data_IF_912733057768
#
_entry.id   IF_912733057768
#
_cell.length_a   1.000
_cell.length_b   1.000
_cell.length_c   1.000
_cell.angle_alpha   90.00
_cell.angle_beta   90.00
_cell.angle_gamma   90.00
#
_symmetry.space_group_name_H-M   'P 1'
#
loop_
_entity.id
_entity.type
_entity.pdbx_description
1 polymer ?
#
# COMPACT_ATOMS: atom_id res chain seq x y z
N UNK A 1 10.14 -34.47 -16.44
CA UNK A 1 10.61 -33.18 -16.53
C UNK A 1 10.74 -32.64 -14.74
N UNK A 2 11.55 -32.59 -13.83
CA UNK A 2 11.42 -32.16 -12.61
C UNK A 2 10.68 -30.51 -12.65
N UNK A 3 9.72 -30.58 -12.20
CA UNK A 3 9.24 -29.09 -11.74
C UNK A 3 10.19 -28.93 -10.31
N UNK A 4 11.36 -28.03 -10.37
CA UNK A 4 12.20 -27.47 -9.33
C UNK A 4 11.56 -25.72 -9.46
N UNK A 5 11.11 -26.14 -7.57
CA UNK A 5 10.18 -24.95 -6.83
C UNK A 5 11.32 -23.42 -7.33
N UNK A 6 11.50 -22.81 -7.72
CA UNK A 6 12.15 -21.65 -7.55
C UNK A 6 11.78 -20.76 -6.66
N UNK A 7 12.55 -20.31 -5.47
CA UNK A 7 12.29 -19.04 -3.83
C UNK A 7 12.32 -17.89 -4.57
N UNK A 8 11.11 -17.44 -4.09
CA UNK A 8 10.75 -15.83 -3.68
C UNK A 8 11.26 -15.17 -4.99
N UNK A 9 10.01 -14.85 -5.49
CA UNK A 9 10.00 -13.83 -7.04
C UNK A 9 9.66 -12.61 -6.90
N UNK A 10 10.54 -11.34 -6.67
CA UNK A 10 10.17 -9.95 -6.74
C UNK A 10 9.99 -9.77 -8.01
N UNK A 11 8.62 -9.39 -8.59
CA UNK A 11 8.37 -9.27 -9.66
C UNK A 11 8.41 -7.95 -9.93
N UNK A 12 8.94 -6.87 -9.07
CA UNK A 12 8.86 -5.39 -9.53
C UNK A 12 10.81 -4.88 -9.69
N UNK A 13 11.41 -6.00 -9.49
CA UNK A 13 12.84 -5.66 -10.23
C UNK A 13 13.66 -6.57 -11.15
N UNK A 14 13.04 -6.85 -11.67
CA UNK A 14 13.48 -8.45 -12.65
C UNK A 14 13.64 -7.90 -14.01
N UNK A 15 14.97 -8.31 -14.97
CA UNK A 15 14.83 -7.69 -16.14
C UNK A 15 14.00 -8.54 -17.39
N UNK A 16 13.39 -9.85 -16.62
CA UNK A 16 12.32 -10.13 -17.31
C UNK A 16 11.50 -9.86 -17.61
N UNK A 17 10.57 -9.25 -16.32
CA UNK A 17 9.22 -8.06 -16.16
C UNK A 17 9.38 -7.40 -17.19
N UNK A 18 11.07 -6.34 -17.18
CA UNK A 18 11.31 -5.27 -18.02
C UNK A 18 10.83 -5.48 -19.33
N UNK A 19 11.28 -6.70 -20.07
CA UNK A 19 11.22 -7.02 -21.28
C UNK A 19 9.82 -7.40 -21.68
N UNK A 20 9.36 -7.70 -20.77
CA UNK A 20 7.10 -7.77 -21.04
C UNK A 20 6.77 -6.23 -21.02
N UNK A 21 7.35 -4.93 -20.51
CA UNK A 21 7.04 -3.99 -20.67
C UNK A 21 6.13 -3.85 -19.49
N UNK A 22 6.08 -4.09 -18.41
CA UNK A 22 5.37 -3.87 -16.93
C UNK A 22 6.21 -2.43 -16.48
N UNK A 23 4.72 -2.23 -16.19
CA UNK A 23 5.58 -0.67 -15.87
C UNK A 23 5.86 0.06 -14.66
N UNK A 24 6.36 -0.97 -13.44
CA UNK A 24 6.80 -0.68 -12.55
C UNK A 24 8.32 -1.41 -12.62
N UNK A 25 8.64 -2.38 -13.48
CA UNK A 25 10.33 -2.39 -13.68
C UNK A 25 10.84 -1.79 -14.36
N UNK A 26 9.76 -0.67 -15.30
CA UNK A 26 10.31 0.22 -15.88
C UNK A 26 10.88 2.15 -15.32
N UNK A 27 9.54 2.04 -14.34
CA UNK A 27 10.20 2.77 -13.23
C UNK A 27 11.36 2.22 -12.31
N UNK A 28 11.46 1.30 -11.95
CA UNK A 28 12.52 0.78 -11.06
C UNK A 28 13.98 0.69 -12.29
N UNK A 29 14.17 0.58 -13.35
CA UNK A 29 14.98 0.72 -14.43
C UNK A 29 15.54 2.16 -13.89
N UNK A 30 14.53 3.07 -14.45
CA UNK A 30 14.61 4.98 -14.28
C UNK A 30 15.00 5.36 -13.03
N UNK A 31 14.70 4.89 -12.08
CA UNK A 31 14.80 5.30 -10.58
C UNK A 31 15.82 4.11 -9.53
N UNK A 32 16.40 4.05 -9.99
CA UNK A 32 17.62 3.08 -9.54
C UNK A 32 18.25 2.91 -8.62
N UNK A 33 18.29 4.37 -7.98
CA UNK A 33 19.13 5.14 -7.13
C UNK A 33 19.24 4.72 -5.58
N UNK A 34 17.83 3.49 -5.25
CA UNK A 34 17.87 3.36 -4.31
C UNK A 34 18.36 2.49 -3.58
N UNK A 35 18.59 2.05 -2.04
CA UNK A 35 19.47 1.21 -1.41
C UNK A 35 19.88 -0.62 -2.34
N UNK A 36 18.80 -0.52 -2.69
CA UNK A 36 18.47 -2.08 -3.61
C UNK A 36 18.93 -1.72 -5.42
N UNK A 37 19.94 -2.42 -5.66
CA UNK A 37 20.53 -2.36 -7.04
C UNK A 37 18.83 -2.88 -7.96
N UNK A 38 19.59 -2.16 -9.09
CA UNK A 38 18.80 -2.65 -10.32
C UNK A 38 18.69 -3.98 -10.24
N UNK A 39 18.32 -5.35 -10.47
CA UNK A 39 18.76 -6.69 -10.96
C UNK A 39 18.84 -7.49 -9.84
N UNK A 40 19.11 -6.58 -8.13
CA UNK A 40 19.56 -7.52 -7.51
C UNK A 40 18.05 -8.05 -6.44
N UNK A 41 17.03 -8.26 -6.55
CA UNK A 41 15.76 -8.32 -6.15
C UNK A 41 16.19 -9.30 -5.02
N UNK A 42 17.01 -10.45 -5.11
CA UNK A 42 17.03 -11.51 -4.39
C UNK A 42 17.60 -10.68 -2.84
N UNK A 43 18.69 -9.65 -2.84
CA UNK A 43 19.00 -9.01 -1.87
C UNK A 43 17.69 -8.11 -1.19
N UNK A 44 16.68 -8.58 -1.20
CA UNK A 44 15.47 -7.69 -1.10
C UNK A 44 15.43 -8.52 0.90
N UNK A 45 14.68 -7.44 1.51
CA UNK A 45 14.51 -8.24 3.09
C UNK A 45 13.36 -9.14 2.72
N UNK A 46 13.52 -10.44 3.22
CA UNK A 46 12.04 -11.15 3.62
C UNK A 46 10.67 -10.18 4.40
N UNK A 47 10.13 -10.31 3.39
CA UNK A 47 9.00 -9.44 4.16
C UNK A 47 8.47 -9.91 5.67
N UNK A 48 8.24 -10.97 5.82
CA UNK A 48 8.23 -11.60 7.48
C UNK A 48 9.42 -11.23 8.42
N UNK A 49 10.11 -11.41 8.16
CA UNK A 49 11.27 -10.52 8.75
C UNK A 49 11.16 -9.23 8.99
N UNK A 50 11.17 -8.49 8.18
CA UNK A 50 10.88 -7.32 7.67
C UNK A 50 9.98 -6.62 8.81
N UNK A 51 8.50 -7.20 8.20
CA UNK A 51 7.67 -7.29 9.29
C UNK A 51 8.12 -7.36 11.37
N UNK A 52 8.38 -8.88 11.54
CA UNK A 52 8.77 -8.76 12.95
C UNK A 52 9.74 -8.04 13.49
N UNK A 53 11.17 -7.20 12.37
CA UNK A 53 11.38 -6.37 12.82
C UNK A 53 11.29 -5.15 13.35
N UNK A 54 10.55 -4.12 12.27
CA UNK A 54 9.57 -3.07 12.48
C UNK A 54 8.86 -3.16 13.59
N UNK A 55 7.97 -4.20 13.63
CA UNK A 55 6.92 -4.07 14.99
C UNK A 55 7.52 -4.58 16.24
N UNK A 56 8.35 -4.96 16.16
CA UNK A 56 9.31 -5.02 17.73
C UNK A 56 9.68 -4.06 17.87
N UNK A 57 10.44 -3.43 17.06
CA UNK A 57 10.79 -1.83 17.10
C UNK A 57 10.09 -0.68 17.38
N UNK A 58 8.67 -0.72 16.56
CA UNK A 58 8.22 -0.05 16.91
C UNK A 58 7.25 0.08 18.77
N UNK A 59 6.74 1.15 19.33
CA UNK A 59 5.39 1.48 20.25
C UNK A 59 4.67 0.38 20.24
N UNK A 60 3.82 0.33 21.62
CA UNK A 60 2.79 -0.69 21.54
C UNK A 60 1.58 0.31 20.97
N UNK A 61 0.85 -0.95 20.14
CA UNK A 61 -0.68 0.06 19.69
C UNK A 61 -0.19 1.35 18.47
N UNK A 62 0.86 1.45 18.20
CA UNK A 62 1.10 2.68 17.19
C UNK A 62 1.39 2.35 15.58
N UNK A 63 1.25 1.29 15.25
CA UNK A 63 1.72 1.01 13.86
C UNK A 63 0.09 0.63 13.29
N UNK A 64 -0.18 1.05 12.32
CA UNK A 64 -1.24 1.18 11.27
C UNK A 64 -0.71 0.65 9.96
N UNK A 65 -0.88 -0.84 9.75
CA UNK A 65 -0.60 -1.35 8.62
C UNK A 65 -2.01 -0.86 7.13
N UNK A 66 -0.92 -0.73 5.91
CA UNK A 66 -1.98 -0.50 5.17
C UNK A 66 -1.67 -1.60 4.48
N UNK A 67 -2.82 -2.56 3.81
CA UNK A 67 -2.31 -3.75 3.03
C UNK A 67 -3.44 -3.52 1.33
N UNK A 68 -2.29 -2.94 0.42
CA UNK A 68 -3.07 -2.59 -1.06
C UNK A 68 -2.63 -3.75 -2.34
N UNK A 69 -2.11 -5.02 -1.45
CA UNK A 69 -2.17 -6.22 -2.52
C UNK A 69 -2.12 -7.09 -1.71
N UNK A 70 -1.73 -8.46 -1.80
CA UNK A 70 -2.24 -9.92 -1.57
C UNK A 70 -1.63 -9.90 0.05
N UNK A 71 -2.23 -10.60 0.42
CA UNK A 71 -2.22 -10.96 1.94
C UNK A 71 -1.01 -12.12 2.37
N UNK A 72 -0.43 -12.73 1.57
CA UNK A 72 0.87 -13.52 1.70
C UNK A 72 1.99 -13.17 2.88
N UNK A 73 2.24 -11.87 3.15
CA UNK A 73 3.30 -11.73 4.02
C UNK A 73 2.66 -11.60 5.26
N UNK A 74 1.41 -10.97 5.77
CA UNK A 74 0.55 -10.86 6.94
C UNK A 74 0.04 -12.61 7.14
N UNK A 75 0.09 -12.86 6.16
CA UNK A 75 -0.63 -14.56 6.67
C UNK A 75 0.78 -15.03 7.16
N UNK A 76 1.84 -15.24 6.27
CA UNK A 76 3.19 -15.41 7.11
C UNK A 76 3.66 -14.98 8.20
N UNK A 77 2.87 -13.58 8.43
CA UNK A 77 3.53 -12.70 9.88
C UNK A 77 2.81 -13.72 10.62
N UNK A 78 1.25 -13.40 10.43
CA UNK A 78 0.73 -14.41 11.68
C UNK A 78 0.75 -15.72 11.84
N UNK A 79 1.37 -16.55 11.52
CA UNK A 79 2.57 -17.93 11.42
C UNK A 79 3.64 -18.14 11.91
N UNK A 80 4.22 -16.59 12.23
CA UNK A 80 5.86 -16.75 12.30
C UNK A 80 5.90 -16.99 13.78
N UNK A 81 7.05 -17.97 14.35
CA UNK A 81 7.32 -17.74 15.53
C UNK A 81 8.29 -16.64 16.64
N UNK A 82 8.67 -16.96 17.35
CA UNK A 82 9.81 -16.25 18.34
C UNK A 82 11.16 -16.29 17.31
N UNK A 83 12.16 -14.99 17.28
CA UNK A 83 12.79 -14.54 16.35
C UNK A 83 14.25 -13.75 17.48
N UNK A 84 15.52 -13.50 16.46
CA UNK A 84 16.64 -12.61 17.60
C UNK A 84 15.70 -11.35 17.22
N UNK A 85 14.42 -10.70 16.87
CA UNK A 85 13.96 -9.25 16.82
C UNK A 85 13.15 -9.22 17.93
N UNK A 86 11.84 -10.42 18.11
CA UNK A 86 11.19 -10.60 19.07
C UNK A 86 10.94 -11.75 19.55
N UNK A 87 10.86 -11.51 21.23
CA UNK A 87 10.16 -13.15 22.07
C UNK A 87 8.35 -13.25 21.57
N UNK A 88 7.89 -12.54 20.72
CA UNK A 88 6.71 -12.99 21.01
C UNK A 88 6.42 -13.73 19.28
N UNK A 89 5.55 -14.67 19.02
CA UNK A 89 5.27 -15.31 18.00
C UNK A 89 4.43 -13.81 17.27
N UNK A 90 3.89 -13.95 15.92
CA UNK A 90 3.52 -13.35 15.24
C UNK A 90 2.20 -12.78 15.60
N UNK A 91 1.10 -13.62 15.96
CA UNK A 91 -0.18 -12.90 16.50
C UNK A 91 -0.23 -12.10 18.17
N UNK A 92 0.82 -12.71 18.63
CA UNK A 92 0.69 -11.77 20.09
C UNK A 92 1.71 -10.46 19.48
N UNK A 93 2.54 -10.30 18.51
CA UNK A 93 3.63 -9.43 18.14
C UNK A 93 2.18 -8.35 17.49
N UNK A 94 1.38 -8.37 16.61
CA UNK A 94 0.71 -7.82 15.85
C UNK A 94 -0.77 -7.36 16.90
N UNK A 95 -1.16 -8.28 17.55
CA UNK A 95 -1.51 -7.61 19.14
C UNK A 95 -1.37 -6.73 19.72
N UNK A 96 0.04 -7.11 19.92
CA UNK A 96 0.66 -5.63 20.99
C UNK A 96 0.88 -4.44 20.28
N UNK A 97 1.57 -4.35 18.79
CA UNK A 97 2.10 -3.56 18.17
C UNK A 97 0.96 -2.65 17.19
N UNK A 98 0.12 -3.68 16.93
CA UNK A 98 -0.56 -3.12 15.70
C UNK A 98 -1.69 -2.37 15.89
N UNK A 99 -2.33 -1.22 15.69
CA UNK A 99 -3.26 -0.26 16.03
C UNK A 99 -4.60 -0.43 15.50
N UNK A 100 -4.30 -0.60 14.06
CA UNK A 100 -4.80 -1.04 13.05
C UNK A 100 -4.70 -1.41 11.87
N UNK A 101 -5.34 -2.65 11.15
CA UNK A 101 -5.09 -3.11 9.67
C UNK A 101 -5.89 -2.74 8.66
N UNK A 102 -5.23 -1.60 7.59
CA UNK A 102 -6.32 -1.11 6.53
C UNK A 102 -6.17 -2.32 5.10
N UNK A 103 -7.32 -3.14 4.55
CA UNK A 103 -7.04 -3.13 3.57
C UNK A 103 -7.85 -3.04 2.27
N UNK A 104 -7.01 -3.03 1.07
CA UNK A 104 -7.75 -2.82 -0.39
C UNK A 104 -8.66 -4.46 -0.24
N UNK A 105 -9.41 -4.25 -0.45
CA UNK A 105 -10.22 -5.56 -0.53
C UNK A 105 -11.51 -6.07 -0.08
N UNK A 106 -12.18 -6.51 -1.19
CA UNK A 106 -13.74 -7.73 -0.69
C UNK A 106 -14.51 -6.07 -1.23
N UNK A 107 -15.82 -6.89 -1.48
CA UNK A 107 -17.08 -6.09 -1.55
C UNK A 107 -17.92 -5.75 -0.36
N UNK A 108 -18.81 -5.14 -0.60
CA UNK A 108 -19.46 -5.20 0.98
C UNK A 108 -20.87 -4.23 0.46
N UNK A 109 -21.92 -4.85 1.09
CA UNK A 109 -21.92 -6.25 2.02
C UNK A 109 -21.07 -7.57 1.97
N UNK A 110 -21.41 -7.65 0.42
CA UNK A 110 -20.49 -8.98 -0.43
C UNK A 110 -19.59 -8.82 -1.44
N UNK A 111 -18.90 -9.87 -2.15
CA UNK A 111 -18.59 -9.86 -3.02
C UNK A 111 -17.06 -10.39 -3.43
N UNK A 112 -16.35 -10.29 -4.42
CA UNK A 112 -15.35 -11.09 -4.75
C UNK A 112 -14.13 -9.75 -5.17
N UNK A 113 -12.64 -9.72 -4.52
CA UNK A 113 -11.69 -8.85 -4.95
C UNK A 113 -10.64 -9.60 -5.07
N UNK A 114 -9.84 -9.06 -5.97
CA UNK A 114 -8.33 -9.24 -7.10
C UNK A 114 -7.44 -9.72 -5.68
N UNK A 115 -7.52 -8.86 -4.79
CA UNK A 115 -6.60 -9.08 -3.62
C UNK A 115 -7.16 -10.44 -2.43
N UNK A 116 -8.28 -10.80 -3.00
CA UNK A 116 -8.42 -11.67 -2.09
C UNK A 116 -8.07 -12.96 -2.89
N UNK A 117 -8.43 -13.31 -4.05
CA UNK A 117 -8.45 -14.32 -4.68
C UNK A 117 -7.13 -14.44 -5.83
N UNK A 118 -6.52 -13.57 -6.39
CA UNK A 118 -5.96 -13.51 -7.26
C UNK A 118 -4.01 -13.38 -6.95
N UNK A 119 -3.87 -14.14 -5.60
CA UNK A 119 -2.57 -14.94 -5.03
C UNK A 119 -3.51 -16.20 -4.33
N UNK A 120 -3.10 -16.42 -3.34
CA UNK A 120 -3.67 -17.85 -2.58
C UNK A 120 -4.70 -17.33 -1.59
N UNK A 121 -6.16 -17.81 -2.02
CA UNK A 121 -7.14 -17.14 -1.50
C UNK A 121 -7.06 -17.46 -0.07
N UNK A 122 -6.51 -18.66 0.21
CA UNK A 122 -6.41 -19.34 1.67
C UNK A 122 -5.62 -18.21 2.41
N UNK A 123 -4.76 -18.02 1.93
CA UNK A 123 -4.11 -16.76 2.77
C UNK A 123 -4.74 -15.42 3.06
N UNK A 124 -5.33 -15.49 2.28
CA UNK A 124 -6.33 -13.60 2.57
C UNK A 124 -7.26 -14.47 3.44
N UNK A 125 -7.87 -15.75 3.48
CA UNK A 125 -8.77 -16.25 4.25
C UNK A 125 -8.36 -16.28 5.87
N UNK A 126 -7.10 -16.38 5.70
CA UNK A 126 -6.42 -16.74 7.16
C UNK A 126 -6.15 -15.49 7.98
N UNK A 127 -5.79 -14.46 7.33
CA UNK A 127 -5.94 -13.03 8.01
C UNK A 127 -6.52 -12.57 8.42
N UNK A 128 -7.45 -12.37 7.29
CA UNK A 128 -9.14 -11.55 7.62
C UNK A 128 -9.80 -12.26 8.72
N UNK A 129 -9.98 -13.87 8.25
CA UNK A 129 -10.80 -14.61 9.55
C UNK A 129 -10.30 -14.56 10.68
N UNK A 130 -8.93 -14.29 10.80
CA UNK A 130 -8.04 -14.64 12.17
C UNK A 130 -7.24 -13.32 12.89
N UNK A 131 -7.67 -12.24 12.36
CA UNK A 131 -6.97 -10.92 13.08
C UNK A 131 -7.94 -10.61 14.47
N UNK A 132 -7.06 -10.32 15.24
CA UNK A 132 -8.04 -9.97 16.74
C UNK A 132 -8.07 -8.39 16.78
N UNK A 133 -7.26 -7.71 15.66
CA UNK A 133 -6.99 -6.41 16.12
C UNK A 133 -8.40 -5.53 15.04
N UNK A 134 -8.32 -4.07 15.19
CA UNK A 134 -9.38 -3.56 14.42
C UNK A 134 -9.14 -3.37 12.74
N UNK A 135 -9.83 -3.66 12.26
CA UNK A 135 -9.67 -4.07 10.82
C UNK A 135 -10.17 -2.65 10.03
N UNK A 136 -9.97 -2.19 8.99
CA UNK A 136 -10.80 -1.61 7.80
C UNK A 136 -10.59 -1.51 6.68
N UNK A 137 -12.01 -1.99 6.01
CA UNK A 137 -11.98 -2.39 4.78
C UNK A 137 -12.50 -1.17 3.67
N UNK A 138 -11.50 -0.72 2.52
CA UNK A 138 -11.76 -0.45 1.20
C UNK A 138 -12.25 -1.23 0.08
N UNK A 139 -13.78 -1.27 0.26
CA UNK A 139 -13.94 -2.12 -0.99
C UNK A 139 -13.79 -1.66 -2.64
N UNK A 140 -14.16 -2.81 -3.21
CA UNK A 140 -13.49 -2.64 -4.63
C UNK A 140 -14.97 -1.31 -5.13
N UNK A 141 -16.35 -1.32 -4.39
CA UNK A 141 -17.02 -0.42 -4.95
C UNK A 141 -16.97 0.92 -4.45
N UNK A 142 -15.85 1.18 -3.45
CA UNK A 142 -15.26 2.53 -3.08
C UNK A 142 -14.26 3.69 -4.11
N UNK A 143 -13.28 2.37 -4.68
CA UNK A 143 -12.18 2.91 -5.65
C UNK A 143 -12.21 2.66 -6.66
N UNK A 144 -13.39 1.77 -7.70
CA UNK A 144 -13.41 1.52 -8.75
C UNK A 144 -13.82 2.59 -9.85
N UNK A 145 -14.80 3.49 -9.08
CA UNK A 145 -15.24 4.77 -9.89
C UNK A 145 -14.57 6.25 -9.53
N UNK A 146 -13.78 6.02 -8.62
CA UNK A 146 -13.20 7.20 -8.33
C UNK A 146 -11.97 7.23 -9.17
N UNK A 147 -11.87 7.89 -10.37
CA UNK A 147 -10.51 7.67 -10.87
C UNK A 147 -9.73 9.21 -11.21
N UNK A 148 -8.49 9.01 -11.02
CA UNK A 148 -7.38 9.63 -10.43
C UNK A 148 -5.96 9.36 -11.06
N UNK A 149 -4.92 10.70 -11.05
CA UNK A 149 -3.96 10.43 -11.55
C UNK A 149 -3.84 11.57 -12.89
N UNK A 150 -4.98 12.15 -12.96
CA UNK A 150 -4.73 12.97 -14.79
C UNK A 150 -4.27 13.99 -14.19
N UNK A 151 -4.61 14.89 -13.15
CA UNK A 151 -3.53 16.38 -12.78
C UNK A 151 -2.10 15.91 -12.99
N UNK A 152 -2.12 14.97 -12.29
CA UNK A 152 -0.38 14.27 -11.87
C UNK A 152 0.18 13.99 -13.64
N UNK A 153 -0.12 13.73 -14.63
CA UNK A 153 0.07 13.17 -15.30
C UNK A 153 0.26 14.41 -16.48
N UNK A 154 -0.40 15.33 -16.52
CA UNK A 154 -0.64 16.24 -16.89
C UNK A 154 0.15 17.38 -16.75
N UNK A 155 0.53 18.24 -15.23
CA UNK A 155 1.14 19.40 -14.61
C UNK A 155 1.78 18.67 -13.99
N UNK A 156 2.22 17.30 -13.07
CA UNK A 156 3.55 17.10 -12.36
C UNK A 156 4.67 17.22 -12.90
N UNK A 157 5.86 17.14 -12.36
CA UNK A 157 7.49 17.53 -12.84
C UNK A 157 7.84 16.14 -13.67
N UNK A 158 8.47 16.53 -14.49
CA UNK A 158 8.55 15.53 -15.93
C UNK A 158 9.82 14.20 -15.05
N UNK A 159 10.09 14.59 -13.81
CA UNK A 159 11.42 13.94 -13.07
C UNK A 159 10.72 12.71 -12.34
N UNK A 160 9.39 13.24 -11.70
CA UNK A 160 8.84 12.42 -10.91
C UNK A 160 8.62 10.88 -10.94
N UNK A 161 9.10 10.10 -10.51
CA UNK A 161 8.37 8.87 -10.59
C UNK A 161 7.36 8.40 -10.50
N UNK A 162 6.77 9.18 -9.35
CA UNK A 162 5.19 8.86 -9.06
C UNK A 162 4.09 9.39 -10.65
N UNK A 163 4.59 10.04 -11.47
CA UNK A 163 3.60 10.41 -12.26
C UNK A 163 3.94 9.46 -13.71
N UNK A 164 5.59 9.25 -13.51
CA UNK A 164 5.85 8.29 -14.81
C UNK A 164 5.15 7.04 -14.69
N UNK A 165 4.87 6.52 -13.09
CA UNK A 165 4.19 5.30 -13.09
C UNK A 165 3.19 5.41 -13.46
N UNK A 166 2.17 6.19 -13.16
CA UNK A 166 0.85 6.36 -13.67
C UNK A 166 0.47 6.45 -15.23
N UNK A 167 1.61 7.22 -16.02
CA UNK A 167 1.73 6.98 -17.68
C UNK A 167 2.19 5.79 -18.17
N UNK A 168 3.04 4.95 -17.06
CA UNK A 168 3.29 3.83 -17.85
C UNK A 168 2.08 2.52 -17.73
N UNK A 169 1.39 2.99 -16.81
CA UNK A 169 0.29 2.16 -16.42
C UNK A 169 -1.03 2.33 -16.73
N UNK A 170 -1.27 3.73 -17.04
CA UNK A 170 -2.30 3.75 -17.81
C UNK A 170 -2.64 4.76 -19.09
N UNK A 171 -1.32 4.96 -19.81
CA UNK A 171 -1.00 5.81 -20.99
C UNK A 171 -1.91 6.85 -21.15
N UNK A 172 -2.17 7.83 -20.27
CA UNK A 172 -2.53 9.69 -19.65
C UNK A 172 -4.16 8.83 -19.67
N UNK A 173 -4.53 8.34 -19.20
CA UNK A 173 -6.01 7.78 -18.78
C UNK A 173 -5.93 7.80 -17.46
N UNK A 174 -6.76 8.22 -16.67
CA UNK A 174 -6.97 8.21 -14.98
C UNK A 174 -7.42 7.35 -14.58
N UNK A 175 -7.03 6.36 -14.18
CA UNK A 175 -6.80 5.13 -13.35
C UNK A 175 -7.97 5.12 -11.83
N UNK A 176 -8.87 3.72 -11.50
CA UNK A 176 -9.29 3.96 -10.62
C UNK A 176 -8.30 3.75 -9.14
N UNK A 177 -9.13 4.33 -8.32
CA UNK A 177 -8.35 4.88 -7.22
C UNK A 177 -8.43 3.58 -6.23
N UNK A 178 -8.71 2.37 -6.13
CA UNK A 178 -8.55 1.78 -4.64
C UNK A 178 -7.72 1.44 -3.61
N UNK A 179 -6.23 1.52 -4.18
CA UNK A 179 -5.19 1.83 -3.35
C UNK A 179 -4.96 2.99 -2.82
N UNK A 180 -5.10 4.01 -3.75
CA UNK A 180 -4.84 5.83 -2.75
C UNK A 180 -5.82 6.05 -2.26
N UNK A 181 -6.95 5.66 -2.17
CA UNK A 181 -7.93 5.56 -1.14
C UNK A 181 -8.24 4.71 0.15
N UNK A 182 -7.31 3.98 0.20
CA UNK A 182 -6.70 2.80 0.99
C UNK A 182 -6.14 3.13 2.00
N UNK A 183 -4.48 4.19 1.11
CA UNK A 183 -3.72 4.61 1.80
C UNK A 183 -4.10 5.91 2.84
N UNK A 184 -4.70 7.12 1.67
CA UNK A 184 -5.86 8.09 2.43
C UNK A 184 -6.30 8.08 3.72
N UNK A 185 -7.09 6.98 3.75
CA UNK A 185 -7.47 6.63 5.07
C UNK A 185 -6.65 5.95 5.77
N UNK A 186 -5.45 5.40 5.46
CA UNK A 186 -4.47 5.50 6.46
C UNK A 186 -3.81 5.89 7.47
N UNK A 187 -3.80 7.35 6.51
CA UNK A 187 -2.98 8.37 7.08
C UNK A 187 -3.93 9.14 8.07
N UNK A 188 -5.20 9.61 7.41
CA UNK A 188 -5.45 10.41 7.69
C UNK A 188 -7.47 9.65 8.36
N UNK A 189 -7.10 8.59 8.47
CA UNK A 189 -8.61 8.30 9.16
C UNK A 189 -9.69 8.56 7.92
N UNK A 190 -11.00 8.59 8.60
CA UNK A 190 -12.57 8.97 7.75
C UNK A 190 -12.44 10.73 7.25
N UNK A 191 -11.93 11.48 7.44
CA UNK A 191 -11.26 12.45 6.93
C UNK A 191 -12.59 13.42 6.84
N UNK A 192 -12.73 14.10 5.38
CA UNK A 192 -13.93 14.43 4.82
C UNK A 192 -14.69 13.60 4.19
N UNK A 193 -13.11 12.71 3.32
CA UNK A 193 -14.09 11.50 2.12
C UNK A 193 -14.81 10.01 2.56
N UNK A 194 -14.94 10.26 3.84
CA UNK A 194 -15.14 8.24 4.13
C UNK A 194 -16.30 8.75 5.39
N UNK A 195 -17.21 7.83 5.17
CA UNK A 195 -17.39 7.36 6.50
C UNK A 195 -17.58 5.98 6.71
N UNK A 196 -18.13 4.97 7.92
CA UNK A 196 -18.30 3.89 8.14
C UNK A 196 -19.56 3.38 7.42
N UNK A 197 -19.47 2.23 6.98
CA UNK A 197 -21.16 1.57 6.28
C UNK A 197 -21.98 0.24 7.08
N UNK A 198 -21.11 0.32 8.01
CA UNK A 198 -21.51 -0.56 9.36
C UNK A 198 -21.29 0.30 10.58
N UNK A 199 -22.29 -0.30 11.79
CA UNK A 199 -22.18 0.09 13.21
C UNK A 199 -21.06 -1.14 13.85
N UNK A 200 -21.44 -2.69 13.42
CA UNK A 200 -21.43 -3.35 13.75
C UNK A 200 -20.53 -4.71 12.70
N UNK A 201 -20.43 -6.16 13.44
CA UNK A 201 -20.20 -7.19 12.70
C UNK A 201 -18.73 -7.25 11.95
N UNK A 202 -18.57 -8.06 11.01
CA UNK A 202 -17.04 -8.47 10.73
C UNK A 202 -17.03 -8.94 9.29
N UNK A 203 -15.75 -8.88 8.44
CA UNK A 203 -15.98 -9.78 7.25
C UNK A 203 -15.64 -11.39 6.96
N UNK A 204 -15.95 -12.29 6.75
CA UNK A 204 -15.64 -13.38 6.55
C UNK A 204 -15.40 -13.82 5.11
N UNK A 205 -13.88 -13.98 4.80
CA UNK A 205 -13.85 -14.29 3.36
C UNK A 205 -13.15 -16.45 3.17
N UNK A 206 -13.98 -16.86 1.93
CA UNK A 206 -14.47 -17.78 1.58
C UNK A 206 -12.80 -18.71 1.00
N UNK A 207 -12.75 -19.90 0.91
CA UNK A 207 -11.36 -20.32 0.57
C UNK A 207 -11.31 -20.29 -0.71
N UNK A 208 -12.24 -19.57 -1.44
CA UNK A 208 -12.16 -19.13 -2.76
C UNK A 208 -11.77 -17.67 -3.19
N UNK A 209 -11.76 -16.97 -2.00
CA UNK A 209 -11.75 -15.57 -1.78
C UNK A 209 -12.80 -14.91 -2.17
N UNK A 210 -14.01 -14.99 -2.33
CA UNK A 210 -15.51 -14.87 -2.06
C UNK A 210 -15.46 -13.79 -0.54
N UNK A 211 -15.79 -12.61 -0.63
CA UNK A 211 -16.41 -12.28 0.98
C UNK A 211 -17.97 -11.64 1.50
N UNK A 212 -18.31 -11.94 2.59
CA UNK A 212 -19.17 -11.39 2.82
C UNK A 212 -19.11 -10.53 4.33
N UNK A 213 -19.99 -9.82 4.66
CA UNK A 213 -19.97 -9.50 5.77
C UNK A 213 -21.24 -9.67 6.65
N UNK A 214 -20.54 -10.45 8.02
CA UNK A 214 -21.41 -10.93 9.11
C UNK A 214 -21.76 -10.19 9.61
N UNK A 215 -23.14 -9.75 9.98
CA UNK A 215 -23.82 -9.00 11.12
C UNK A 215 -23.73 -9.22 12.06
N UNK A 216 -23.08 -8.91 13.29
CA UNK A 216 -22.46 -9.51 14.74
C UNK A 216 -22.58 -8.46 15.76
N UNK A 217 -23.67 -8.39 16.62
CA UNK A 217 -23.84 -6.88 17.47
C UNK A 217 -22.62 -7.15 18.50
N UNK A 218 -21.95 -8.10 18.59
CA UNK A 218 -20.85 -8.07 19.43
C UNK A 218 -19.73 -7.96 19.02
N UNK A 219 -19.20 -8.34 17.31
CA UNK A 219 -18.25 -7.30 17.13
C UNK A 219 -18.17 -5.91 16.62
N UNK A 220 -17.14 -5.33 17.05
CA UNK A 220 -17.56 -3.45 16.87
C UNK A 220 -15.97 -3.23 16.82
N UNK A 221 -15.17 -4.05 15.87
CA UNK A 221 -13.68 -3.52 15.72
C UNK A 221 -13.50 -3.46 14.48
N UNK A 222 -14.59 -4.31 13.44
CA UNK A 222 -14.36 -4.22 11.70
C UNK A 222 -15.30 -3.08 11.41
N UNK A 223 -14.94 -2.69 9.99
CA UNK A 223 -15.55 -1.57 9.16
C UNK A 223 -15.15 -1.71 7.94
N UNK A 224 -16.27 -1.68 7.29
CA UNK A 224 -15.76 -0.96 5.77
C UNK A 224 -15.93 0.32 5.41
N UNK A 225 -16.08 0.87 4.24
CA UNK A 225 -15.83 2.22 4.01
C UNK A 225 -16.64 2.54 3.11
N UNK A 226 -17.26 3.80 2.85
CA UNK A 226 -18.30 4.55 1.80
C UNK A 226 -17.67 5.80 1.49
N UNK A 227 -17.97 6.66 0.64
CA UNK A 227 -17.51 7.69 0.19
C UNK A 227 -19.03 8.70 0.82
N UNK A 228 -18.59 9.78 1.60
CA UNK A 228 -19.34 10.60 1.64
C UNK A 228 -19.84 11.77 0.78
N UNK A 229 -18.69 11.89 -0.14
CA UNK A 229 -18.91 12.60 -1.47
C UNK A 229 -19.36 11.66 -2.38
N UNK A 230 -18.97 12.36 -3.64
CA UNK A 230 -19.28 11.97 -5.07
C UNK A 230 -17.92 11.38 -5.31
N UNK A 231 -17.83 10.29 -6.31
CA UNK A 231 -16.53 9.81 -6.92
C UNK A 231 -15.70 11.28 -7.23
N UNK A 232 -15.79 12.02 -8.15
CA UNK A 232 -15.25 13.20 -8.78
C UNK A 232 -14.60 14.08 -7.54
N UNK A 233 -15.24 14.67 -6.42
CA UNK A 233 -14.95 15.26 -5.25
C UNK A 233 -13.49 14.41 -4.80
N UNK A 234 -14.21 13.16 -4.61
CA UNK A 234 -12.96 12.15 -3.75
C UNK A 234 -11.45 11.65 -4.95
N UNK A 235 -11.69 11.57 -6.25
CA UNK A 235 -10.72 12.08 -7.63
C UNK A 235 -9.63 13.28 -7.23
N UNK A 236 -11.05 14.45 -7.55
CA UNK A 236 -10.03 15.62 -7.29
C UNK A 236 -9.42 15.93 -5.95
N UNK A 237 -9.42 15.57 -5.49
CA UNK A 237 -8.57 15.60 -3.57
C UNK A 237 -7.67 14.79 -3.79
N UNK A 238 -7.66 13.22 -4.33
CA UNK A 238 -6.54 12.76 -4.70
C UNK A 238 -5.64 13.45 -5.77
N UNK A 239 -5.90 13.80 -6.47
CA UNK A 239 -5.46 14.76 -7.89
C UNK A 239 -4.67 15.99 -7.18
N UNK A 240 -4.91 16.53 -6.38
CA UNK A 240 -4.95 17.78 -5.30
C UNK A 240 -3.59 17.11 -4.61
N UNK A 241 -4.14 16.25 -4.11
CA UNK A 241 -2.79 15.26 -2.71
C UNK A 241 -1.51 15.29 -3.89
N UNK A 242 -1.72 14.79 -4.79
CA UNK A 242 -0.44 13.67 -5.77
C UNK A 242 0.38 15.09 -6.27
N UNK A 243 -0.46 16.03 -6.87
CA UNK A 243 0.18 17.20 -7.49
C UNK A 243 0.97 17.61 -6.46
N UNK A 244 0.22 18.11 -4.76
CA UNK A 244 0.52 18.54 -4.06
C UNK A 244 1.95 17.99 -3.95
N UNK A 245 2.19 16.30 -3.17
CA UNK A 245 3.44 15.88 -3.23
C UNK A 245 4.39 15.98 -4.30
N UNK A 246 4.45 15.66 -5.70
CA UNK A 246 5.08 15.86 -6.57
C UNK A 246 5.84 17.08 -6.72
N UNK A 247 4.72 18.41 -6.35
CA UNK A 247 5.67 19.32 -5.72
C UNK A 247 6.32 19.73 -5.01
N UNK A 248 6.12 19.26 -3.79
CA UNK A 248 7.23 19.51 -2.52
C UNK A 248 8.28 19.46 -2.72
N UNK A 249 8.49 18.42 -3.59
CA UNK A 249 10.56 17.92 -3.48
C UNK A 249 10.75 18.57 -4.59
N UNK A 250 10.41 19.10 -5.94
CA UNK A 250 10.46 19.91 -7.09
C UNK A 250 11.26 21.06 -6.11
N UNK A 251 10.27 21.91 -5.07
CA UNK A 251 10.63 23.02 -4.50
C UNK A 251 11.87 23.39 -3.64
N UNK A 252 12.26 22.04 -3.33
CA UNK A 252 13.28 21.52 -2.20
C UNK A 252 14.64 21.39 -2.69
N UNK A 253 14.46 20.92 -3.89
CA UNK A 253 15.72 20.99 -5.02
C UNK A 253 15.75 22.41 -5.32
N UNK A 254 15.29 23.30 -5.84
CA UNK A 254 15.32 24.83 -5.86
C UNK A 254 15.89 25.89 -5.08
N UNK A 255 15.54 24.78 -3.80
CA UNK A 255 15.65 26.07 -2.34
C UNK A 255 17.07 25.35 -2.05
N UNK A 256 17.45 23.96 -2.12
CA UNK A 256 18.85 23.85 -2.11
C UNK A 256 20.06 23.74 -3.10
N UNK A 257 19.63 24.60 -4.00
CA UNK A 257 20.09 24.52 -5.25
C UNK A 257 20.60 26.38 -5.06
N UNK A 258 19.37 26.98 -5.06
CA UNK A 258 19.45 28.71 -4.78
C UNK A 258 20.47 28.94 -2.83
N UNK A 259 21.06 28.35 -2.26
CA UNK A 259 21.52 27.76 -1.00
C UNK A 259 22.60 27.51 -1.31
N UNK A 260 22.76 26.82 -1.97
CA UNK A 260 24.32 26.55 -2.71
C UNK A 260 25.17 27.50 -3.63
N UNK A 261 24.51 28.28 -4.08
CA UNK A 261 24.31 29.44 -5.04
C UNK A 261 24.73 30.52 -4.11
N UNK A 262 23.83 30.67 -2.61
CA UNK A 262 24.21 31.53 -1.93
C UNK A 262 25.72 31.84 -0.63
N UNK A 263 25.88 30.33 -0.85
CA UNK A 263 26.88 29.72 0.07
C UNK A 263 28.88 29.89 -0.80
N UNK A 264 28.78 30.07 -2.02
CA UNK A 264 29.92 30.17 -3.12
C UNK A 264 30.66 31.32 -3.01
N UNK A 265 30.06 32.66 -2.46
CA UNK A 265 30.91 33.84 -2.37
C UNK A 265 31.03 34.62 -1.30
N UNK A 266 32.51 33.31 -0.65
CA UNK A 266 33.43 34.03 0.80
C UNK A 266 34.43 33.26 0.29
N UNK A 267 35.57 33.77 -0.68
CA UNK A 267 36.65 33.73 -0.57
C UNK A 267 37.77 34.24 -1.49
N UNK A 268 37.82 35.50 -1.63
CA UNK A 268 38.91 36.26 -1.93
C UNK A 268 39.68 36.58 -0.90
N UNK A 269 40.40 37.05 -0.82
CA UNK A 269 41.79 37.53 0.52
C UNK A 269 42.27 36.73 1.59
N UNK A 270 43.53 35.50 1.29
CA UNK A 270 44.69 36.08 1.69
C UNK A 270 45.59 35.06 1.24
#
# INVERSE_FOLDING_TARGET
MEFKRSPGYCSLCNIWYFSLGEYTSKVAFHWSGGTLPWGHAEEAWDPVLLYRKLLSEAEDGSVTIASIGFLDSLSGLLNSTADSYSILNGRDLVARKVAELVIMGGGYPSGYSWNFWGSNSSLAAHVVNTWEGRMVFVGDDVGKDVKSGGELMSAGPKTDPVRMAYIYYSYYVPASSWDPLAILYAIGGLGALFEYGNEYGYNHVEGNGENQWVWNQHVKNQFFLRLKVSNETAAEELDRLFLQGALSVGNQHVVEASQRKHGGLTRDEL
#
